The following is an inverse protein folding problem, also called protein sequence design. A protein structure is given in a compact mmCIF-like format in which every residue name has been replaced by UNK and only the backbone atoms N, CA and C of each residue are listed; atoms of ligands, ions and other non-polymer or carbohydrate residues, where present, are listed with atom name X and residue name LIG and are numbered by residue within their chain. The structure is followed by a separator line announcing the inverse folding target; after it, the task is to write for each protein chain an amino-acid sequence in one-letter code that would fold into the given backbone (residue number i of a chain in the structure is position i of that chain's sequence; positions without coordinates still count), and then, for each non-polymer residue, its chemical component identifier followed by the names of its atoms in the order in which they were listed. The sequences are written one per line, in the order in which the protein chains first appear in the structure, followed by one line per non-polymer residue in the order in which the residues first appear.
data_IF_873669117353
#
_entry.id   IF_873669117353
#
_cell.length_a   1.000
_cell.length_b   1.000
_cell.length_c   1.000
_cell.angle_alpha   90.00
_cell.angle_beta   90.00
_cell.angle_gamma   90.00
#
_symmetry.space_group_name_H-M   'P 1'
#
loop_
_entity.id
_entity.type
_entity.pdbx_description
1 polymer ?
#
# COMPACT_ATOMS: atom_id res chain seq x y z
N UNK A 1 23.69 -2.82 8.62
CA UNK A 1 22.01 -3.13 8.24
C UNK A 1 21.45 -2.03 8.68
N UNK A 2 19.80 -2.01 8.75
CA UNK A 2 18.80 -1.16 9.04
C UNK A 2 18.59 -1.20 10.51
N UNK A 3 18.95 -0.45 11.06
CA UNK A 3 18.40 -0.77 12.65
C UNK A 3 16.69 -0.56 12.77
N UNK A 4 15.50 -0.68 12.07
CA UNK A 4 13.86 -0.56 11.93
C UNK A 4 13.88 -1.77 10.33
N UNK A 5 12.88 -2.66 10.63
CA UNK A 5 12.00 -3.31 9.26
C UNK A 5 11.18 -3.00 8.83
N UNK A 6 10.60 -2.64 7.90
CA UNK A 6 8.77 -2.69 7.44
C UNK A 6 8.96 -3.67 7.07
N UNK A 7 7.52 -4.08 7.69
CA UNK A 7 6.43 -5.38 6.99
C UNK A 7 5.36 -4.92 6.95
N UNK A 8 5.13 -4.84 5.20
CA UNK A 8 4.14 -4.27 4.53
C UNK A 8 3.22 -6.14 4.68
N UNK A 9 1.76 -6.24 5.72
CA UNK A 9 1.46 -7.60 5.20
C UNK A 9 0.32 -6.73 4.10
N UNK A 10 -0.18 -7.24 3.41
CA UNK A 10 -1.62 -7.48 1.95
C UNK A 10 -2.56 -8.26 2.98
N UNK A 11 -3.43 -7.91 3.40
CA UNK A 11 -4.96 -8.82 4.09
C UNK A 11 -5.88 -8.60 3.20
N UNK A 12 -6.25 -7.87 2.37
CA UNK A 12 -6.55 -7.98 1.33
C UNK A 12 -6.46 -7.29 0.00
N UNK A 13 -7.00 -8.05 -1.49
CA UNK A 13 -6.58 -7.48 -2.59
C UNK A 13 -7.77 -7.52 -3.65
N UNK A 14 -8.26 -6.37 -4.47
CA UNK A 14 -9.37 -6.58 -5.45
C UNK A 14 -8.66 -5.95 -6.62
N UNK A 15 -7.87 -6.78 -7.86
CA UNK A 15 -7.64 -6.24 -9.02
C UNK A 15 -8.17 -5.24 -9.67
N UNK A 16 -9.43 -5.24 -9.60
CA UNK A 16 -10.42 -4.34 -10.61
C UNK A 16 -10.65 -4.74 -11.52
N UNK A 17 -10.57 -3.83 -12.46
CA UNK A 17 -10.65 -4.42 -14.12
C UNK A 17 -11.15 -2.94 -14.90
N UNK A 18 -10.89 -2.49 -15.76
CA UNK A 18 -10.94 -1.90 -17.12
C UNK A 18 -11.33 -2.39 -18.26
N UNK A 19 -12.74 -2.14 -18.96
CA UNK A 19 -12.87 -3.02 -20.00
C UNK A 19 -13.44 -1.57 -21.55
N UNK A 20 -12.93 -0.35 -20.88
CA UNK A 20 -13.23 0.82 -21.70
C UNK A 20 -14.46 1.48 -22.04
N UNK A 21 -15.89 0.88 -21.44
CA UNK A 21 -17.21 0.67 -21.15
C UNK A 21 -17.51 0.79 -19.58
N UNK A 22 -16.74 0.21 -18.86
CA UNK A 22 -16.78 -0.24 -17.61
C UNK A 22 -15.48 -0.22 -16.74
N UNK A 23 -15.36 0.43 -15.48
CA UNK A 23 -14.13 -0.33 -14.95
C UNK A 23 -14.60 -0.37 -13.43
N UNK A 24 -13.87 -0.74 -12.35
CA UNK A 24 -13.49 -0.50 -11.02
C UNK A 24 -11.54 -0.65 -10.73
N UNK A 25 -11.64 0.18 -9.91
CA UNK A 25 -10.43 0.40 -9.28
C UNK A 25 -9.92 -0.88 -8.61
N UNK A 26 -8.18 -0.95 -8.96
CA UNK A 26 -7.67 -1.77 -8.00
C UNK A 26 -8.06 -1.51 -6.62
N UNK A 27 -7.88 -2.31 -5.59
CA UNK A 27 -7.87 -1.74 -3.97
C UNK A 27 -7.34 -2.84 -3.22
N UNK A 28 -6.49 -2.36 -2.24
CA UNK A 28 -5.64 -3.05 -1.36
C UNK A 28 -6.14 -2.95 -0.14
N UNK A 29 -6.28 -3.60 0.94
CA UNK A 29 -6.21 -3.05 2.77
C UNK A 29 -4.55 -3.74 3.21
N UNK A 30 -3.37 -3.32 3.86
CA UNK A 30 -2.49 -3.41 4.23
C UNK A 30 -2.13 -3.52 5.91
N UNK A 31 -1.80 -3.97 6.78
CA UNK A 31 -1.30 -3.76 7.70
C UNK A 31 0.18 -3.55 7.76
N UNK A 32 0.63 -2.18 8.51
CA UNK A 32 2.29 -1.73 8.52
C UNK A 32 3.02 -1.94 9.73
N UNK A 33 3.79 -3.04 9.49
CA UNK A 33 4.29 -2.99 11.02
C UNK A 33 5.85 -2.26 10.85
N UNK A 34 6.40 -1.69 11.68
CA UNK A 34 7.77 -0.56 11.82
C UNK A 34 8.17 -1.61 12.77
N UNK A 35 9.40 -2.49 13.45
CA UNK A 35 10.44 -3.49 14.36
C UNK A 35 11.42 -2.81 14.34
N UNK A 36 12.16 -3.30 15.41
CA UNK A 36 13.36 -3.87 15.02
C UNK A 36 13.95 -4.90 14.20
N UNK A 37 14.92 -4.84 13.49
CA UNK A 37 15.75 -5.59 12.53
C UNK A 37 16.20 -6.80 13.45
N UNK A 38 16.49 -6.53 14.55
CA UNK A 38 17.50 -7.55 15.13
C UNK A 38 16.39 -8.17 16.07
N UNK A 39 15.07 -7.62 16.60
CA UNK A 39 14.48 -8.66 17.03
C UNK A 39 12.53 -8.09 16.60
N UNK A 40 11.95 -9.33 15.94
CA UNK A 40 10.63 -8.41 14.63
C UNK A 40 9.91 -8.46 15.91
N UNK A 41 9.92 -8.99 16.77
CA UNK A 41 8.95 -9.47 18.25
C UNK A 41 8.58 -7.61 18.67
N UNK A 42 9.28 -6.89 18.77
CA UNK A 42 9.67 -5.56 19.41
C UNK A 42 8.89 -4.58 18.36
N UNK A 43 7.52 -4.60 18.55
CA UNK A 43 6.71 -3.93 17.20
C UNK A 43 6.73 -2.47 17.90
N UNK A 44 7.50 -1.40 17.22
CA UNK A 44 7.35 -0.23 17.39
C UNK A 44 6.20 0.96 16.61
N UNK A 45 5.52 0.72 15.59
CA UNK A 45 4.00 1.15 15.50
C UNK A 45 3.73 0.37 14.77
N UNK A 46 2.23 0.24 14.83
CA UNK A 46 1.77 -0.64 13.73
C UNK A 46 0.72 0.56 13.15
N UNK A 47 -0.16 0.27 11.83
CA UNK A 47 -0.86 0.95 11.52
C UNK A 47 -1.73 0.54 10.33
N UNK A 48 -2.92 0.32 10.15
CA UNK A 48 -3.55 -0.39 8.52
C UNK A 48 -4.05 0.86 7.92
N UNK A 49 -4.06 0.36 6.94
CA UNK A 49 -4.70 1.31 5.48
C UNK A 49 -5.54 0.39 4.71
N UNK A 50 -6.72 1.03 4.43
CA UNK A 50 -7.79 0.13 4.06
C UNK A 50 -7.86 0.77 2.78
N UNK A 51 -9.10 0.22 1.82
CA UNK A 51 -9.16 0.87 0.36
C UNK A 51 -7.90 1.39 -0.07
N UNK A 52 -6.82 1.00 -0.04
CA UNK A 52 -6.06 1.89 -0.90
C UNK A 52 -6.61 2.05 -2.39
N UNK A 53 -6.77 3.01 -3.17
CA UNK A 53 -7.11 2.62 -4.16
C UNK A 53 -5.78 2.59 -5.63
N UNK A 54 -5.94 1.98 -6.23
CA UNK A 54 -5.02 1.58 -7.75
C UNK A 54 -5.66 1.92 -8.64
N UNK A 55 -5.39 3.10 -9.99
CA UNK A 55 -5.96 2.95 -10.63
C UNK A 55 -4.64 4.21 -11.60
N UNK A 56 -4.97 4.01 -12.80
CA UNK A 56 -3.98 4.93 -14.16
C UNK A 56 -4.70 6.49 -13.50
N UNK A 57 -3.66 7.74 -14.33
CA UNK A 57 -4.17 8.59 -14.92
C UNK A 57 -5.12 8.73 -16.11
N UNK A 58 -5.72 8.84 -16.32
CA UNK A 58 -6.38 9.19 -17.83
C UNK A 58 -6.71 7.92 -19.02
N UNK A 59 -7.74 7.18 -17.54
CA UNK A 59 -8.30 5.82 -17.85
C UNK A 59 -7.52 4.92 -18.93
N UNK A 60 -6.11 5.22 -18.70
CA UNK A 60 -5.09 3.96 -19.74
C UNK A 60 -4.87 2.92 -19.00
N UNK A 61 -5.78 2.57 -17.84
CA UNK A 61 -5.07 1.53 -16.79
C UNK A 61 -6.15 0.44 -17.55
N UNK A 62 -5.99 -0.17 -18.43
CA UNK A 62 -6.62 -1.39 -18.49
C UNK A 62 -5.96 -2.79 -17.99
N UNK A 63 -4.66 -2.60 -17.79
CA UNK A 63 -3.74 -3.77 -17.28
C UNK A 63 -3.88 -4.06 -15.61
N UNK A 64 -4.12 -5.07 -15.39
CA UNK A 64 -4.53 -5.54 -13.96
C UNK A 64 -3.16 -5.50 -13.11
N UNK A 65 -2.28 -5.50 -13.66
CA UNK A 65 -0.68 -5.72 -12.90
C UNK A 65 -0.59 -3.58 -12.49
N UNK A 66 -0.95 -2.84 -13.36
CA UNK A 66 -0.31 -1.57 -13.31
C UNK A 66 -1.02 -1.21 -12.50
N UNK A 67 -3.28 -1.38 -12.65
CA UNK A 67 -3.46 -0.66 -11.52
C UNK A 67 -2.99 -1.31 -9.77
N UNK A 68 -3.09 -3.14 -9.50
CA UNK A 68 -2.47 -3.43 -8.28
C UNK A 68 -1.22 -2.60 -8.01
N UNK A 69 0.00 -2.11 -8.70
CA UNK A 69 1.12 -1.49 -8.58
C UNK A 69 1.14 -0.07 -8.04
N UNK A 70 -0.26 0.66 -8.93
CA UNK A 70 -0.50 2.15 -8.62
C UNK A 70 -1.20 2.07 -6.92
N UNK A 71 -1.93 0.82 -6.73
CA UNK A 71 -2.41 0.71 -5.27
C UNK A 71 -1.22 0.70 -4.30
N UNK A 72 -0.05 -0.02 -4.76
CA UNK A 72 1.22 -0.14 -4.06
C UNK A 72 1.90 1.52 -3.65
N UNK A 73 2.06 1.91 -4.78
CA UNK A 73 2.53 3.07 -5.08
C UNK A 73 1.80 4.18 -3.96
N UNK A 74 0.76 4.17 -4.07
CA UNK A 74 -0.40 5.50 -3.72
C UNK A 74 -0.05 4.49 -2.08
N UNK A 75 -0.04 3.86 -1.75
CA UNK A 75 0.17 3.57 -0.11
C UNK A 75 1.10 3.96 0.26
N UNK A 76 2.56 3.49 -0.27
CA UNK A 76 3.85 4.35 0.21
C UNK A 76 3.59 5.71 0.57
N UNK A 77 3.33 6.24 -0.22
CA UNK A 77 3.28 7.68 -0.33
C UNK A 77 2.68 8.27 0.57
N UNK A 78 1.18 7.84 1.39
CA UNK A 78 0.68 8.14 2.36
C UNK A 78 1.32 7.31 3.26
N UNK A 79 1.83 6.64 3.40
CA UNK A 79 2.62 5.95 4.70
C UNK A 79 4.12 6.65 4.91
N UNK A 80 4.96 7.51 4.23
CA UNK A 80 5.61 8.08 4.36
C UNK A 80 5.34 9.53 5.00
N UNK A 81 3.68 10.03 4.43
CA UNK A 81 3.10 11.57 4.78
C UNK A 81 2.82 10.90 6.20
N UNK A 82 2.26 10.19 7.08
CA UNK A 82 1.86 9.53 8.22
C UNK A 82 3.26 9.70 9.15
N UNK A 83 4.23 8.50 8.37
CA UNK A 83 5.70 8.99 9.52
C UNK A 83 6.26 10.17 9.41
N UNK A 84 6.67 10.90 8.30
CA UNK A 84 6.90 12.63 8.30
C UNK A 84 5.93 13.82 9.41
N UNK A 85 4.70 13.15 9.20
CA UNK A 85 3.56 14.21 10.25
C UNK A 85 4.08 13.71 11.65
N UNK A 86 3.97 12.73 12.19
CA UNK A 86 4.11 11.98 13.16
C UNK A 86 6.02 11.81 13.59
N UNK A 87 6.72 12.67 12.97
CA UNK A 87 8.05 12.72 13.91
C UNK A 87 8.39 11.41 14.14
N UNK A 88 8.48 10.55 13.12
CA UNK A 88 8.76 9.27 13.57
C UNK A 88 10.13 9.39 12.66
#
# INVERSE_FOLDING_TARGET
SAEYTLILKTTFLEPGYNIGISSKNASINVEVFLVKTEDPSNVITQLDMDKVPGRGSFGGDFDTEYRIGEAYAKGGKELAQIICKKGL
#
